data_IF_419741606368
#
_entry.id   IF_419741606368
#
_cell.length_a   1.000
_cell.length_b   1.000
_cell.length_c   1.000
_cell.angle_alpha   90.00
_cell.angle_beta   90.00
_cell.angle_gamma   90.00
#
_symmetry.space_group_name_H-M   'P 1'
#
loop_
_entity.id
_entity.type
_entity.pdbx_description
1 polymer ?
#
# COMPACT_ATOMS: atom_id res chain seq x y z
N UNK A 1 26.23 39.67 -24.67
CA UNK A 1 26.43 39.64 -23.05
C UNK A 1 27.03 38.18 -23.12
N UNK A 2 28.05 37.67 -22.49
CA UNK A 2 29.09 36.63 -22.27
C UNK A 2 27.84 35.51 -22.43
N UNK A 3 28.53 34.23 -23.38
CA UNK A 3 28.09 32.47 -23.50
C UNK A 3 27.78 32.12 -22.17
N UNK A 4 29.15 32.25 -21.26
CA UNK A 4 29.22 31.90 -20.16
C UNK A 4 28.38 32.67 -18.86
N UNK A 5 28.20 33.69 -18.39
CA UNK A 5 26.86 33.90 -17.96
C UNK A 5 25.96 33.73 -18.07
N UNK A 6 25.17 33.42 -19.14
CA UNK A 6 24.41 32.47 -19.71
C UNK A 6 23.68 31.09 -19.01
N UNK A 7 25.40 30.65 -19.25
CA UNK A 7 25.42 29.07 -19.03
C UNK A 7 25.55 29.26 -17.25
N UNK A 8 26.09 30.03 -16.85
CA UNK A 8 26.31 30.12 -15.05
C UNK A 8 24.91 30.31 -14.64
N UNK A 9 24.17 30.77 -15.48
CA UNK A 9 22.36 31.70 -14.64
C UNK A 9 21.58 30.13 -14.95
N UNK A 10 22.16 29.15 -16.07
CA UNK A 10 21.42 28.19 -16.42
C UNK A 10 22.06 26.99 -15.15
N UNK A 11 22.96 27.04 -14.94
CA UNK A 11 22.90 25.69 -13.49
C UNK A 11 22.82 26.34 -12.35
N UNK A 12 22.69 27.79 -12.26
CA UNK A 12 22.34 28.30 -10.91
C UNK A 12 20.56 27.93 -10.75
N UNK A 13 20.15 28.26 -12.07
CA UNK A 13 18.50 27.81 -12.21
C UNK A 13 18.10 26.35 -12.00
N UNK A 14 18.99 25.42 -12.13
CA UNK A 14 18.30 24.12 -12.24
C UNK A 14 18.85 24.05 -10.44
N UNK A 15 20.33 24.16 -9.98
CA UNK A 15 20.49 23.77 -8.44
C UNK A 15 18.93 24.48 -7.67
N UNK A 16 19.30 25.81 -8.01
CA UNK A 16 18.03 26.25 -7.25
C UNK A 16 16.06 25.29 -7.13
N UNK A 17 16.13 25.05 -8.37
CA UNK A 17 15.03 24.30 -8.68
C UNK A 17 15.25 23.16 -7.55
N UNK A 18 15.59 22.80 -8.44
CA UNK A 18 16.41 20.73 -7.21
C UNK A 18 15.94 20.91 -5.94
N UNK A 19 16.78 22.22 -5.40
CA UNK A 19 16.66 22.52 -4.10
C UNK A 19 14.78 22.79 -3.54
N UNK A 20 14.49 23.37 -4.14
CA UNK A 20 13.13 23.76 -3.86
C UNK A 20 12.47 22.30 -4.10
N UNK A 21 12.14 21.61 -5.03
CA UNK A 21 11.73 20.38 -5.34
C UNK A 21 12.03 19.03 -4.22
N UNK A 22 13.28 19.49 -3.70
CA UNK A 22 13.95 18.65 -2.57
C UNK A 22 13.33 19.04 -1.34
N UNK A 23 13.02 20.33 -0.99
CA UNK A 23 12.27 20.97 0.14
C UNK A 23 10.82 20.90 -0.21
N UNK A 24 9.65 20.80 -1.24
CA UNK A 24 8.63 20.16 -1.02
C UNK A 24 8.44 18.81 -0.88
N UNK A 25 9.49 17.88 -1.86
CA UNK A 25 9.55 16.57 -1.13
C UNK A 25 9.79 16.15 0.67
N UNK A 26 10.77 16.84 0.92
CA UNK A 26 11.15 16.82 2.70
C UNK A 26 9.90 17.56 3.39
N UNK A 27 9.25 18.73 2.89
CA UNK A 27 8.14 19.03 3.67
C UNK A 27 6.64 17.74 3.71
N UNK A 28 6.67 17.14 2.59
CA UNK A 28 5.28 16.54 2.29
C UNK A 28 5.81 14.90 2.68
N UNK A 29 6.71 14.60 2.74
CA UNK A 29 7.52 13.73 3.99
C UNK A 29 7.03 13.48 5.69
N UNK A 30 7.18 14.93 5.98
CA UNK A 30 6.97 15.09 7.15
C UNK A 30 5.51 15.33 7.88
N UNK A 31 4.92 15.47 6.70
CA UNK A 31 3.36 16.01 6.78
C UNK A 31 2.74 14.48 6.66
N UNK A 32 3.59 13.04 6.09
CA UNK A 32 2.51 12.27 5.87
C UNK A 32 3.36 11.02 6.63
N UNK A 33 4.76 11.09 7.04
CA UNK A 33 5.84 10.72 8.14
C UNK A 33 5.47 10.93 9.55
N UNK A 34 4.74 12.03 10.04
CA UNK A 34 5.05 12.24 10.97
C UNK A 34 4.03 11.89 12.23
N UNK A 35 3.40 10.77 12.11
CA UNK A 35 2.54 9.86 12.49
C UNK A 35 2.96 8.78 13.06
N UNK A 36 3.86 8.52 13.97
CA UNK A 36 3.97 7.25 15.10
C UNK A 36 4.88 7.92 15.96
N UNK A 37 4.39 7.95 17.04
CA UNK A 37 5.49 7.20 18.35
C UNK A 37 4.76 7.38 19.83
N UNK A 38 3.50 6.33 20.02
CA UNK A 38 3.18 6.65 21.32
C UNK A 38 4.25 5.76 22.07
N UNK A 39 5.49 6.03 22.55
CA UNK A 39 6.14 5.23 23.37
C UNK A 39 5.77 4.79 25.11
N UNK A 40 5.28 3.60 25.17
CA UNK A 40 4.35 3.21 26.60
C UNK A 40 5.74 2.94 27.33
N UNK A 41 6.06 3.66 27.85
CA UNK A 41 7.17 3.38 29.08
C UNK A 41 6.41 2.40 29.98
N UNK A 42 7.25 1.21 30.03
CA UNK A 42 6.67 0.50 31.15
C UNK A 42 7.11 1.22 32.89
N UNK A 43 5.82 1.48 33.68
CA UNK A 43 5.72 2.30 35.10
C UNK A 43 6.40 1.07 36.40
N UNK A 44 7.53 1.11 36.87
CA UNK A 44 8.15 0.53 37.84
C UNK A 44 7.26 0.70 38.70
N UNK A 45 6.22 -0.46 39.33
CA UNK A 45 5.84 -0.40 40.75
C UNK A 45 6.07 -1.08 41.55
N UNK A 46 6.93 -0.62 42.38
CA UNK A 46 7.61 -1.87 43.81
C UNK A 46 6.50 -2.08 44.67
N UNK A 47 6.37 -2.85 45.72
CA UNK A 47 6.14 -3.87 47.05
C UNK A 47 4.69 -3.64 46.95
N UNK A 48 4.05 -4.44 47.52
CA UNK A 48 2.91 -5.00 48.81
C UNK A 48 2.52 -6.01 49.01
N UNK A 49 2.78 -6.81 50.53
CA UNK A 49 2.53 -8.06 50.85
C UNK A 49 2.39 -9.32 50.23
N UNK A 50 3.39 -10.21 50.72
CA UNK A 50 3.25 -10.59 52.55
C UNK A 50 2.65 -12.26 52.41
N UNK A 51 3.11 -12.70 52.50
CA UNK A 51 2.95 -14.11 53.14
C UNK A 51 1.66 -14.47 53.56
N UNK A 52 0.43 -14.53 53.79
CA UNK A 52 -0.06 -15.81 54.51
C UNK A 52 -1.26 -16.68 53.72
N UNK A 53 -1.44 -18.18 53.23
CA UNK A 53 -2.28 -18.96 53.61
C UNK A 53 -3.53 -18.58 52.61
N UNK A 54 -3.56 -19.68 51.44
CA UNK A 54 -4.68 -20.94 51.27
C UNK A 54 -4.93 -21.52 49.81
N UNK A 55 -4.84 -22.91 50.13
CA UNK A 55 -5.36 -23.72 49.11
C UNK A 55 -5.61 -23.64 47.96
N UNK A 56 -4.65 -24.89 47.74
CA UNK A 56 -5.18 -25.63 46.49
C UNK A 56 -5.82 -26.43 46.56
N UNK A 57 -6.92 -26.91 45.15
CA UNK A 57 -7.03 -26.52 43.61
C UNK A 57 -8.64 -26.47 43.87
N UNK A 58 -8.84 -25.40 42.96
CA UNK A 58 -10.73 -26.21 41.92
C UNK A 58 -10.09 -25.74 40.59
N UNK A 59 -10.65 -26.80 39.94
CA UNK A 59 -10.16 -26.64 37.92
C UNK A 59 -11.53 -25.80 37.57
N UNK A 60 -10.91 -24.56 38.18
CA UNK A 60 -11.74 -23.30 37.41
C UNK A 60 -11.43 -23.84 35.83
N UNK A 61 -12.35 -24.39 35.22
CA UNK A 61 -12.71 -24.28 33.72
C UNK A 61 -12.19 -23.03 32.64
N UNK A 62 -11.54 -23.63 32.38
CA UNK A 62 -11.44 -22.00 30.73
C UNK A 62 -12.74 -21.61 30.46
N UNK A 63 -12.94 -20.25 30.65
CA UNK A 63 -14.19 -19.57 30.30
C UNK A 63 -14.24 -19.50 28.32
N UNK A 64 -15.13 -19.74 27.50
CA UNK A 64 -15.20 -19.91 26.55
C UNK A 64 -14.17 -18.32 25.86
N UNK A 65 -13.09 -18.81 25.50
CA UNK A 65 -13.06 -17.22 24.32
C UNK A 65 -14.01 -17.39 23.44
N UNK A 66 -14.61 -15.83 23.06
CA UNK A 66 -15.22 -15.62 21.96
C UNK A 66 -14.53 -15.68 20.80
N UNK A 67 -14.86 -16.86 20.06
CA UNK A 67 -14.18 -17.45 18.80
C UNK A 67 -14.34 -16.08 17.80
N UNK A 68 -12.92 -15.85 17.45
CA UNK A 68 -12.91 -15.15 16.11
C UNK A 68 -13.82 -15.42 15.61
N UNK A 69 -14.80 -14.13 15.35
CA UNK A 69 -16.01 -14.68 14.20
C UNK A 69 -15.44 -14.27 12.83
N UNK A 70 -15.81 -15.55 12.37
CA UNK A 70 -15.70 -15.72 10.38
C UNK A 70 -15.61 -14.40 10.30
N UNK A 71 -14.95 -13.24 9.65
CA UNK A 71 -14.99 -12.44 8.88
C UNK A 71 -16.21 -12.56 8.24
N UNK A 72 -17.16 -11.83 7.66
CA UNK A 72 -17.70 -12.02 6.85
C UNK A 72 -17.22 -12.46 5.29
N UNK A 73 -17.49 -13.90 4.32
CA UNK A 73 -16.60 -13.88 3.01
C UNK A 73 -16.38 -12.85 2.23
N UNK A 74 -15.28 -12.59 2.38
CA UNK A 74 -14.99 -11.11 1.42
C UNK A 74 -15.42 -11.51 -0.10
N UNK A 75 -16.76 -10.94 -0.31
CA UNK A 75 -17.07 -11.21 -1.88
C UNK A 75 -15.71 -11.24 -2.53
N UNK A 76 -15.42 -11.71 -3.30
CA UNK A 76 -14.23 -11.53 -4.11
C UNK A 76 -14.57 -10.72 -5.39
N UNK A 77 -13.57 -10.03 -6.04
CA UNK A 77 -14.15 -8.98 -6.81
C UNK A 77 -14.53 -9.90 -8.27
N UNK A 78 -15.01 -9.92 -9.03
CA UNK A 78 -15.78 -10.59 -10.22
C UNK A 78 -14.79 -9.33 -11.34
N UNK A 79 -14.83 -8.47 -11.74
CA UNK A 79 -14.00 -7.32 -12.14
C UNK A 79 -13.18 -6.40 -11.89
N UNK A 80 -12.38 -6.09 -12.28
CA UNK A 80 -12.02 -4.51 -12.51
C UNK A 80 -11.81 -3.63 -13.41
N UNK A 81 -11.87 -2.09 -12.78
CA UNK A 81 -12.57 -0.95 -13.88
C UNK A 81 -11.37 -0.04 -13.59
N UNK A 82 -10.91 0.18 -14.74
CA UNK A 82 -9.80 1.34 -14.90
C UNK A 82 -10.88 2.88 -14.82
N UNK A 83 -10.89 3.40 -13.78
CA UNK A 83 -11.80 4.60 -13.38
C UNK A 83 -10.84 6.08 -13.44
N UNK A 84 -9.43 5.80 -13.87
CA UNK A 84 -8.58 7.43 -14.61
C UNK A 84 -7.63 6.43 -14.85
N UNK A 85 -6.95 7.90 -15.54
CA UNK A 85 -5.99 7.37 -16.42
C UNK A 85 -6.21 7.06 -18.42
N UNK A 86 -5.00 6.89 -18.81
CA UNK A 86 -5.17 6.88 -20.73
C UNK A 86 -6.21 5.78 -20.73
N UNK A 87 -6.18 4.80 -19.98
CA UNK A 87 -7.64 3.24 -20.23
C UNK A 87 -8.55 3.27 -19.32
N UNK A 88 -8.86 4.75 -19.06
CA UNK A 88 -10.31 5.02 -18.35
C UNK A 88 -11.36 4.42 -18.81
N UNK A 89 -11.95 3.13 -18.21
CA UNK A 89 -13.61 2.68 -19.01
C UNK A 89 -13.17 1.90 -20.00
N UNK A 90 -11.39 1.02 -19.62
CA UNK A 90 -11.91 -0.29 -19.70
C UNK A 90 -11.95 -1.10 -18.66
N UNK A 91 -12.90 -2.46 -18.45
CA UNK A 91 -12.86 -3.56 -17.45
C UNK A 91 -12.55 -4.31 -17.86
N UNK A 92 -12.00 -5.21 -17.11
CA UNK A 92 -11.55 -6.48 -16.95
C UNK A 92 -12.49 -7.74 -16.30
N UNK A 93 -12.34 -8.80 -16.57
CA UNK A 93 -12.98 -9.90 -15.84
C UNK A 93 -12.39 -10.55 -14.91
N UNK A 94 -12.18 -10.91 -13.82
CA UNK A 94 -11.31 -11.67 -12.96
C UNK A 94 -11.46 -13.23 -12.89
N UNK A 95 -11.30 -13.68 -13.68
CA UNK A 95 -11.75 -15.54 -14.42
C UNK A 95 -10.67 -16.20 -13.74
N UNK A 96 -10.36 -16.03 -12.82
CA UNK A 96 -8.89 -17.15 -12.49
C UNK A 96 -7.58 -17.20 -13.28
N UNK A 97 -7.08 -16.19 -13.95
CA UNK A 97 -6.33 -16.47 -15.03
C UNK A 97 -5.06 -15.30 -14.14
N UNK A 98 -3.90 -14.59 -13.95
CA UNK A 98 -3.36 -14.04 -13.33
C UNK A 98 -3.23 -12.65 -14.34
N UNK A 99 -3.63 -11.20 -13.66
CA UNK A 99 -3.77 -10.45 -14.37
C UNK A 99 -2.55 -9.36 -14.00
N UNK A 100 -1.89 -9.18 -15.01
CA UNK A 100 -0.71 -8.54 -14.91
C UNK A 100 -0.73 -6.54 -15.41
N UNK A 101 -0.02 -5.86 -14.75
CA UNK A 101 0.22 -4.51 -14.85
C UNK A 101 1.36 -3.68 -14.79
N UNK A 102 1.65 -3.14 -15.97
CA UNK A 102 2.69 -2.68 -16.54
C UNK A 102 2.93 -1.80 -17.69
N UNK A 103 3.96 -0.82 -18.30
CA UNK A 103 4.33 -0.46 -19.37
C UNK A 103 4.64 -1.63 -20.57
N UNK A 104 5.06 -2.67 -20.39
CA UNK A 104 5.65 -3.40 -21.62
C UNK A 104 4.62 -4.13 -22.38
N UNK A 105 4.15 -4.33 -23.26
CA UNK A 105 3.18 -4.37 -24.05
C UNK A 105 2.25 -6.20 -23.88
N UNK A 106 3.33 -7.34 -23.00
CA UNK A 106 3.02 -8.61 -23.11
C UNK A 106 2.07 -8.37 -21.36
N UNK A 107 1.74 -7.44 -20.98
CA UNK A 107 0.60 -7.64 -19.91
C UNK A 107 -0.47 -7.45 -20.16
N UNK A 108 -1.27 -7.81 -19.16
CA UNK A 108 -2.82 -7.71 -19.33
C UNK A 108 -3.31 -6.29 -19.51
N UNK A 109 -2.83 -5.80 -18.60
CA UNK A 109 -3.34 -3.95 -18.83
C UNK A 109 -1.98 -2.81 -19.08
N UNK A 110 -1.60 -3.11 -20.60
CA UNK A 110 -0.47 -1.97 -20.71
C UNK A 110 -1.00 -0.71 -20.24
N UNK A 111 -0.13 -0.51 -19.13
CA UNK A 111 -0.12 0.97 -18.33
C UNK A 111 0.86 1.98 -18.82
N UNK A 112 0.29 2.42 -20.37
CA UNK A 112 1.48 3.47 -20.97
C UNK A 112 2.30 5.09 -20.08
N UNK A 113 2.09 4.86 -19.40
CA UNK A 113 2.76 5.94 -18.29
C UNK A 113 4.11 5.42 -17.82
N UNK A 114 5.40 6.32 -17.75
CA UNK A 114 6.52 6.61 -17.38
C UNK A 114 6.38 6.08 -15.78
N UNK A 115 5.66 6.27 -15.24
CA UNK A 115 5.42 6.40 -13.98
C UNK A 115 5.08 4.66 -12.97
N UNK A 116 5.13 3.82 -14.35
CA UNK A 116 4.76 2.36 -14.52
C UNK A 116 6.38 1.80 -14.84
N UNK A 117 6.70 0.41 -14.23
CA UNK A 117 7.08 -0.24 -14.18
C UNK A 117 7.13 -1.11 -15.49
N UNK A 118 8.05 -1.83 -16.30
CA UNK A 118 7.50 -2.40 -17.28
C UNK A 118 6.99 -3.50 -16.83
N UNK A 119 7.36 -4.58 -15.69
CA UNK A 119 6.43 -5.36 -15.03
C UNK A 119 6.15 -4.71 -13.25
N UNK A 120 4.94 -3.92 -13.63
CA UNK A 120 4.55 -3.14 -11.74
C UNK A 120 3.93 -3.95 -11.02
N UNK A 121 3.04 -4.67 -11.32
CA UNK A 121 2.48 -5.37 -10.27
C UNK A 121 1.27 -6.46 -11.35
N UNK A 122 0.97 -7.61 -10.41
CA UNK A 122 -0.10 -8.41 -10.86
C UNK A 122 -0.96 -9.18 -9.29
N UNK A 123 -2.49 -9.40 -10.00
CA UNK A 123 -3.40 -9.66 -9.49
C UNK A 123 -3.45 -11.16 -9.44
N UNK A 124 -3.38 -11.93 -8.36
CA UNK A 124 -3.47 -13.98 -8.16
C UNK A 124 -4.56 -13.78 -8.30
N UNK A 125 -4.96 -15.07 -8.20
CA UNK A 125 -6.34 -15.92 -7.54
C UNK A 125 -5.46 -16.84 -6.45
N UNK A 126 -5.64 -16.83 -5.16
CA UNK A 126 -4.88 -17.51 -4.29
C UNK A 126 -5.32 -17.76 -3.16
N UNK A 127 -5.58 -19.17 -2.57
CA UNK A 127 -6.38 -19.63 -1.72
C UNK A 127 -7.94 -19.36 -2.01
N UNK A 128 -8.92 -18.80 -3.49
CA UNK A 128 -9.88 -18.36 -3.27
C UNK A 128 -10.05 -17.12 -3.09
N UNK A 129 -9.18 -16.21 -2.87
CA UNK A 129 -8.95 -14.76 -2.55
C UNK A 129 -8.23 -13.86 -4.07
N UNK A 130 -8.49 -13.04 -4.45
CA UNK A 130 -7.99 -11.97 -5.53
C UNK A 130 -6.35 -11.15 -4.55
N UNK A 131 -5.73 -11.30 -4.76
CA UNK A 131 -4.15 -11.00 -4.21
C UNK A 131 -3.52 -10.15 -5.31
N UNK A 132 -2.98 -8.73 -4.83
CA UNK A 132 -2.12 -7.91 -5.37
C UNK A 132 -0.86 -8.13 -4.81
N UNK A 133 -0.27 -8.58 -5.91
CA UNK A 133 1.64 -8.10 -5.44
C UNK A 133 2.13 -7.36 -6.22
N UNK A 134 3.10 -6.14 -5.55
CA UNK A 134 3.91 -5.43 -6.19
C UNK A 134 5.29 -6.32 -6.78
N UNK A 135 5.31 -6.01 -8.23
CA UNK A 135 6.68 -6.40 -8.74
C UNK A 135 8.10 -5.74 -8.62
N UNK A 136 8.55 -5.35 -7.64
CA UNK A 136 9.50 -4.55 -7.03
C UNK A 136 9.80 -3.34 -7.73
N UNK A 137 8.24 -2.58 -7.93
CA UNK A 137 7.76 -1.63 -8.99
C UNK A 137 9.01 -0.33 -8.46
N UNK A 138 9.64 0.86 -9.26
CA UNK A 138 10.23 1.76 -8.74
C UNK A 138 9.58 2.51 -7.88
N UNK A 139 7.98 3.23 -8.40
CA UNK A 139 7.10 3.83 -7.31
C UNK A 139 6.49 3.55 -6.96
N UNK A 140 6.55 2.04 -6.62
CA UNK A 140 5.27 1.18 -5.53
C UNK A 140 3.65 1.29 -6.26
N UNK A 141 3.21 0.07 -5.62
CA UNK A 141 1.43 -0.10 -5.97
C UNK A 141 1.22 0.30 -4.43
N UNK A 142 -0.50 1.27 -4.84
CA UNK A 142 -1.00 1.75 -3.86
C UNK A 142 -2.36 1.60 -4.08
N UNK A 143 -2.72 0.94 -2.71
CA UNK A 143 -4.02 0.39 -2.47
C UNK A 143 -4.67 1.53 -1.22
N UNK A 144 -5.96 2.38 -2.09
CA UNK A 144 -6.82 2.74 -1.31
C UNK A 144 -5.87 4.40 -0.71
N UNK A 145 -5.09 4.40 -1.37
CA UNK A 145 -4.03 5.72 -1.18
C UNK A 145 -3.10 5.27 0.05
N UNK A 146 -2.79 4.04 0.24
CA UNK A 146 -1.34 3.26 0.92
C UNK A 146 -0.75 2.30 0.22
N UNK A 147 0.66 2.67 0.36
CA UNK A 147 1.33 1.89 -0.70
C UNK A 147 1.66 0.44 -0.02
N UNK A 148 1.70 -0.66 -0.61
CA UNK A 148 1.71 -2.15 -0.90
C UNK A 148 3.24 -1.82 -0.35
N UNK A 149 3.42 -3.36 0.37
CA UNK A 149 4.90 -3.95 0.98
C UNK A 149 4.78 -4.84 0.72
N UNK A 150 3.93 -6.03 1.06
CA UNK A 150 3.65 -7.55 1.03
C UNK A 150 2.30 -7.41 -0.13
N UNK A 151 1.92 -8.95 -0.06
CA UNK A 151 0.99 -8.85 -0.87
C UNK A 151 -0.34 -8.72 -0.17
N UNK A 152 -1.73 -8.24 -0.73
CA UNK A 152 -2.35 -7.59 -0.53
C UNK A 152 -4.07 -8.22 -0.90
N UNK A 153 -4.69 -8.56 -0.13
CA UNK A 153 -5.77 -9.25 -0.31
C UNK A 153 -6.84 -7.96 -0.77
N UNK A 154 -7.39 -8.56 -1.87
CA UNK A 154 -8.02 -7.29 -2.80
C UNK A 154 -9.43 -7.88 -2.17
N UNK A 155 -10.73 -7.05 -1.93
CA UNK A 155 -12.27 -7.49 -1.81
C UNK A 155 -12.55 -6.36 -2.99
N UNK A 156 -13.95 -6.18 -3.16
CA UNK A 156 -14.81 -5.36 -3.81
C UNK A 156 -14.39 -3.92 -3.42
N UNK A 157 -14.44 -3.04 -4.35
CA UNK A 157 -14.39 -1.55 -4.03
C UNK A 157 -12.96 -1.16 -3.86
N UNK A 158 -12.01 -1.99 -3.76
CA UNK A 158 -10.72 -1.30 -3.29
C UNK A 158 -10.24 -0.40 -4.70
N UNK A 159 -9.45 0.57 -4.53
CA UNK A 159 -8.89 1.18 -5.32
C UNK A 159 -7.17 1.37 -5.54
N UNK A 160 -6.70 0.50 -6.28
CA UNK A 160 -5.51 0.57 -6.86
C UNK A 160 -5.13 1.60 -7.52
N UNK A 161 -3.72 1.63 -7.46
CA UNK A 161 -3.08 3.06 -8.07
C UNK A 161 -1.44 2.94 -8.51
N UNK A 162 -1.76 2.44 -9.84
CA UNK A 162 -0.01 2.65 -10.16
C UNK A 162 0.30 3.56 -11.04
N UNK A 163 1.37 4.07 -10.48
CA UNK A 163 1.18 5.70 -11.26
C UNK A 163 0.35 6.21 -11.42
N UNK A 164 0.24 6.89 -12.34
CA UNK A 164 -0.88 7.60 -12.67
C UNK A 164 -2.55 7.13 -12.94
N UNK A 165 -2.59 5.87 -13.52
CA UNK A 165 -3.57 4.87 -13.24
C UNK A 165 -4.35 4.31 -12.45
N UNK A 166 -5.80 4.72 -11.84
CA UNK A 166 -6.35 4.03 -10.47
C UNK A 166 -7.32 3.37 -11.13
N UNK A 167 -7.29 2.42 -10.59
CA UNK A 167 -8.06 1.04 -11.18
C UNK A 167 -8.96 0.69 -9.86
N UNK A 168 -9.99 -0.01 -10.11
CA UNK A 168 -11.19 -0.16 -8.78
C UNK A 168 -11.55 -1.78 -8.86
N UNK A 169 -11.91 -2.62 -7.93
CA UNK A 169 -12.08 -3.14 -8.06
C UNK A 169 -13.76 -3.64 -7.67
N UNK A 170 -14.17 -4.14 -8.10
CA UNK A 170 -15.43 -4.29 -8.98
C UNK A 170 -16.45 -6.24 -8.56
N UNK A 171 -17.43 -5.72 -8.55
CA UNK A 171 -18.42 -7.39 -7.81
C UNK A 171 -18.78 -7.88 -9.66
#
# INVERSE_FOLDING_TARGET
MSEFTVTVFRFAFFVILWLFVFGVAGVLRRDIFGAKRGTHKPRKAKNSQDSARQSAPAPSRPAPQPRPTPAPPRANPGSIRVTAGPLAGTSLILSGAPVTFGRAPDNTIVIGDDFASSHHARIIARGGAWVLEDLSSTNGTFVDGSKITAPFDLGIGNQITIGHTTLETQS
#
